data_IF_765188490017
#
_entry.id   IF_765188490017
#
_cell.length_a   1.000
_cell.length_b   1.000
_cell.length_c   1.000
_cell.angle_alpha   90.00
_cell.angle_beta   90.00
_cell.angle_gamma   90.00
#
_symmetry.space_group_name_H-M   'P 1'
#
loop_
_entity.id
_entity.type
_entity.pdbx_description
1 polymer ?
#
# COMPACT_ATOMS: atom_id res chain seq x y z
N UNK A 1 -2.98 8.09 -25.55
CA UNK A 1 -2.75 7.64 -25.15
C UNK A 1 -3.08 6.97 -24.08
N UNK A 2 -3.19 6.52 -23.52
CA UNK A 2 -3.44 6.08 -23.18
C UNK A 2 -3.16 5.16 -21.79
N UNK A 3 -3.89 5.70 -21.29
CA UNK A 3 -3.40 5.26 -19.90
C UNK A 3 -3.08 3.65 -19.56
N UNK A 4 -2.62 3.40 -18.24
CA UNK A 4 -2.08 1.80 -17.97
C UNK A 4 -2.48 1.84 -16.48
N UNK A 5 -3.64 2.60 -16.23
CA UNK A 5 -3.85 2.41 -14.69
C UNK A 5 -4.31 0.89 -14.58
N UNK A 6 -5.06 0.28 -15.46
CA UNK A 6 -5.46 -0.82 -14.99
C UNK A 6 -4.52 -2.01 -14.80
N UNK A 7 -3.61 -1.73 -14.94
CA UNK A 7 -2.08 -2.06 -14.39
C UNK A 7 -1.81 -1.77 -12.96
N UNK A 8 -2.48 -1.20 -12.20
CA UNK A 8 -2.12 -0.86 -10.88
C UNK A 8 -2.67 -2.08 -9.84
N UNK A 9 -2.15 -2.08 -8.79
CA UNK A 9 -2.39 -3.17 -7.77
C UNK A 9 -2.80 -2.52 -6.79
N UNK A 10 -3.35 -1.22 -5.84
CA UNK A 10 -3.30 -0.86 -5.44
C UNK A 10 -3.32 0.64 -5.97
N UNK A 11 -4.46 1.42 -4.81
CA UNK A 11 -4.14 2.96 -4.80
C UNK A 11 -4.05 3.48 -2.95
N UNK A 12 -3.83 4.65 -3.11
CA UNK A 12 -3.96 4.90 -1.59
C UNK A 12 -5.57 5.64 -1.07
N UNK A 13 -6.14 5.17 -0.44
CA UNK A 13 -7.04 5.78 -0.58
C UNK A 13 -7.67 6.98 0.50
N UNK A 14 -8.65 7.80 1.02
CA UNK A 14 -8.05 8.87 1.65
C UNK A 14 -8.45 8.69 3.02
N UNK A 15 -8.66 7.24 3.73
CA UNK A 15 -8.21 7.29 5.49
C UNK A 15 -6.78 7.17 5.50
N UNK A 16 -6.44 8.41 6.41
CA UNK A 16 -5.11 8.57 6.72
C UNK A 16 -4.56 8.16 8.13
N UNK A 17 -3.54 8.40 8.64
CA UNK A 17 -2.92 7.89 9.65
C UNK A 17 -1.37 8.69 10.21
N UNK A 18 -1.54 9.46 11.36
CA UNK A 18 -0.56 10.13 11.68
C UNK A 18 0.53 9.20 12.05
N UNK A 19 2.12 8.82 12.00
CA UNK A 19 2.67 8.05 12.86
C UNK A 19 3.62 9.62 12.94
N UNK A 20 4.28 9.22 14.27
CA UNK A 20 4.70 9.97 15.29
C UNK A 20 6.40 9.15 15.01
N UNK A 21 7.58 9.38 14.77
CA UNK A 21 8.81 9.45 14.71
C UNK A 21 9.12 9.57 15.88
N UNK A 22 10.53 8.58 16.19
CA UNK A 22 11.01 8.44 17.28
C UNK A 22 11.94 10.33 17.61
N UNK A 23 12.23 10.66 16.41
CA UNK A 23 12.80 12.09 16.07
C UNK A 23 11.97 12.97 16.57
N UNK A 24 10.48 13.06 16.80
CA UNK A 24 10.08 13.70 16.79
C UNK A 24 9.11 14.03 15.32
N UNK A 25 9.18 13.61 14.60
CA UNK A 25 8.79 14.24 13.05
C UNK A 25 8.05 13.41 12.86
N UNK A 26 6.52 14.09 12.28
CA UNK A 26 5.51 13.09 11.94
C UNK A 26 5.06 12.80 10.79
N UNK A 27 4.87 11.88 10.12
CA UNK A 27 4.27 10.97 8.75
C UNK A 27 3.24 10.56 8.84
N UNK A 28 2.39 11.07 7.40
CA UNK A 28 0.97 10.64 7.16
C UNK A 28 0.83 9.57 6.54
N UNK A 29 0.35 8.81 6.36
CA UNK A 29 0.62 7.30 5.69
C UNK A 29 -1.09 7.40 5.57
N UNK A 30 -1.27 5.89 4.06
CA UNK A 30 -2.90 6.33 3.83
C UNK A 30 -2.89 4.90 3.87
N UNK A 31 -3.97 4.38 4.10
CA UNK A 31 -4.77 2.84 4.21
C UNK A 31 -4.44 2.90 2.27
N UNK A 32 -4.22 1.79 2.20
CA UNK A 32 -4.11 1.04 0.25
C UNK A 32 -5.72 0.27 0.42
N UNK A 33 -5.55 0.29 -0.79
CA UNK A 33 -6.94 -0.66 -1.26
C UNK A 33 -6.78 -1.28 -2.27
N UNK A 34 -6.49 -2.26 -2.69
CA UNK A 34 -6.44 -3.62 -3.73
C UNK A 34 -7.77 -2.93 -5.00
N UNK A 35 -7.01 -3.37 -6.13
CA UNK A 35 -8.13 -2.88 -7.29
C UNK A 35 -7.50 -3.43 -8.33
N UNK A 36 -6.92 -4.64 -8.39
CA UNK A 36 -7.13 -5.77 -9.19
C UNK A 36 -6.25 -7.03 -8.20
N UNK A 37 -7.13 -7.87 -8.15
CA UNK A 37 -7.11 -9.21 -7.55
C UNK A 37 -5.44 -9.83 -7.63
N UNK A 38 -5.06 -10.00 -6.53
CA UNK A 38 -3.32 -10.80 -6.85
C UNK A 38 -3.49 -11.95 -5.91
N UNK A 39 -2.55 -12.81 -5.78
CA UNK A 39 -2.33 -14.08 -4.76
C UNK A 39 -1.09 -13.43 -4.24
N UNK A 40 -0.56 -13.01 -2.71
CA UNK A 40 0.32 -12.39 -2.48
C UNK A 40 1.65 -13.60 -2.32
N UNK A 41 2.76 -13.46 -1.65
CA UNK A 41 3.94 -14.32 -1.41
C UNK A 41 3.82 -15.40 -0.89
N UNK A 42 2.77 -15.49 0.02
CA UNK A 42 2.35 -16.65 0.74
C UNK A 42 0.72 -17.29 0.35
N UNK A 43 0.59 -17.15 -0.66
CA UNK A 43 -0.35 -17.45 -1.44
C UNK A 43 -1.47 -17.45 -0.92
N UNK A 44 -1.48 -16.05 0.02
CA UNK A 44 -3.04 -15.78 0.46
C UNK A 44 -3.52 -15.36 -0.64
N UNK A 45 -5.15 -14.99 -1.51
CA UNK A 45 -5.98 -14.46 -2.24
C UNK A 45 -6.23 -12.86 -2.26
N UNK A 46 -6.01 -11.70 -2.57
CA UNK A 46 -6.19 -10.61 -2.11
C UNK A 46 -6.77 -9.73 -3.02
N UNK A 47 -8.15 -9.83 -3.10
CA UNK A 47 -9.22 -9.54 -3.84
C UNK A 47 -9.32 -7.58 -4.15
N UNK A 48 -9.66 -7.90 -5.02
CA UNK A 48 -10.03 -6.56 -5.39
C UNK A 48 -11.25 -5.78 -4.21
N UNK A 49 -10.56 -4.86 -3.89
CA UNK A 49 -11.91 -3.90 -2.99
C UNK A 49 -10.76 -4.03 -1.30
N UNK A 50 -9.98 -5.25 -1.12
CA UNK A 50 -9.29 -5.11 -0.42
C UNK A 50 -8.53 -4.29 0.75
N UNK A 51 -8.97 -3.76 1.59
CA UNK A 51 -8.00 -2.49 1.89
C UNK A 51 -7.10 -3.39 2.69
N UNK A 52 -5.53 -2.88 2.89
CA UNK A 52 -4.50 -2.61 3.73
C UNK A 52 -3.94 -2.32 4.67
N UNK A 53 -2.53 -2.29 4.58
CA UNK A 53 -2.18 -1.47 5.34
C UNK A 53 -2.03 -0.08 4.92
N UNK A 54 -1.13 0.31 5.50
CA UNK A 54 -0.92 2.37 5.28
C UNK A 54 0.59 2.28 4.88
N UNK A 55 0.78 2.95 3.89
CA UNK A 55 2.35 3.40 3.51
C UNK A 55 1.90 5.18 3.36
N UNK A 56 3.37 5.42 2.94
CA UNK A 56 3.40 6.98 3.12
C UNK A 56 3.07 7.57 1.79
N UNK A 57 3.81 6.86 0.73
CA UNK A 57 3.11 6.90 -0.62
C UNK A 57 3.54 6.00 -1.34
N UNK A 58 3.09 5.75 -3.35
CA UNK A 58 2.77 4.45 -3.89
C UNK A 58 4.57 3.37 -3.99
N UNK A 59 5.88 4.65 -3.73
CA UNK A 59 6.87 3.54 -3.49
C UNK A 59 7.10 2.76 -2.74
N UNK A 60 6.58 2.40 -1.44
CA UNK A 60 6.80 2.16 -0.54
C UNK A 60 6.43 0.56 -0.97
N UNK A 61 5.40 0.43 -1.82
CA UNK A 61 4.75 -1.02 -2.14
C UNK A 61 4.75 -1.05 -3.74
N UNK A 62 5.54 -2.44 -3.99
CA UNK A 62 5.29 -2.42 -5.42
C UNK A 62 4.13 -2.65 -6.01
N UNK A 63 4.18 -2.30 -7.20
CA UNK A 63 2.84 -2.62 -7.85
C UNK A 63 3.23 -3.48 -8.81
N UNK A 64 4.04 -4.10 -9.21
CA UNK A 64 4.18 -5.40 -9.84
C UNK A 64 4.55 -6.83 -9.59
N UNK A 65 4.82 -6.69 -8.34
CA UNK A 65 4.57 -7.82 -7.84
C UNK A 65 3.72 -8.64 -6.64
N UNK A 66 3.87 -9.51 -6.12
CA UNK A 66 3.17 -10.15 -5.36
C UNK A 66 3.00 -9.95 -4.01
N UNK A 67 3.87 -8.72 -3.69
CA UNK A 67 3.89 -7.55 -2.44
C UNK A 67 2.91 -7.38 -1.73
N UNK A 68 2.51 -7.20 -0.34
CA UNK A 68 1.31 -6.70 -0.21
C UNK A 68 1.46 -6.40 1.29
N UNK A 69 0.97 -4.76 1.83
CA UNK A 69 0.91 -4.44 3.24
C UNK A 69 -0.50 -4.70 3.59
N UNK A 70 -0.52 -5.44 4.72
CA UNK A 70 -1.64 -6.60 5.25
C UNK A 70 -2.00 -5.56 6.43
N UNK A 71 -3.25 -5.88 7.08
CA UNK A 71 -4.00 -5.54 8.43
C UNK A 71 -3.58 -3.83 8.79
N UNK A 72 -2.71 -3.43 9.79
CA UNK A 72 -2.20 -2.15 10.26
C UNK A 72 -0.87 -1.65 10.20
N UNK A 73 -0.16 -2.91 9.52
CA UNK A 73 0.96 -2.24 9.18
C UNK A 73 1.34 -1.56 8.02
N UNK A 74 2.63 -0.51 8.68
CA UNK A 74 2.88 0.94 8.23
C UNK A 74 4.24 0.97 7.71
N UNK A 75 4.48 1.36 6.62
CA UNK A 75 5.50 1.30 5.76
C UNK A 75 5.86 3.14 5.58
N UNK A 76 6.85 3.49 5.77
CA UNK A 76 7.11 5.04 5.17
C UNK A 76 8.53 5.14 5.27
N UNK A 77 8.74 5.88 4.48
CA UNK A 77 10.16 6.81 4.47
C UNK A 77 11.20 6.43 2.97
N UNK A 78 11.87 5.63 3.10
CA UNK A 78 12.83 4.84 2.26
C UNK A 78 12.32 2.97 1.76
N UNK A 79 11.72 2.95 2.61
CA UNK A 79 11.28 1.76 3.19
C UNK A 79 10.62 1.41 1.75
N UNK A 80 10.55 0.17 0.72
CA UNK A 80 9.61 -0.73 0.16
C UNK A 80 9.64 -2.21 -0.04
N UNK A 81 8.36 -2.68 0.10
CA UNK A 81 7.81 -3.81 0.37
C UNK A 81 7.70 -4.70 -1.08
#
# INVERSE_FOLDING_TARGET
MKTVENNVKFVLTEETKVVEQPNGVEVVVHRIKCVNSFTDRFGHKIAKGTLGGFVENECNLSQTDNAWVADNAVVFGHVKV
#
